data_IF_107069922625
#
_entry.id   IF_107069922625
#
_cell.length_a   1.000
_cell.length_b   1.000
_cell.length_c   1.000
_cell.angle_alpha   90.00
_cell.angle_beta   90.00
_cell.angle_gamma   90.00
#
_symmetry.space_group_name_H-M   'P 1'
#
loop_
_entity.id
_entity.type
_entity.pdbx_description
1 polymer ?
#
# COMPACT_ATOMS: atom_id res chain seq x y z
N UNK A 1 -65.57 14.03 -36.00
CA UNK A 1 -63.91 14.06 -34.43
C UNK A 1 -63.85 14.67 -34.74
N UNK A 2 -62.90 15.52 -33.42
CA UNK A 2 -63.90 14.96 -32.08
C UNK A 2 -62.45 16.15 -30.68
N UNK A 3 -62.28 16.68 -30.12
CA UNK A 3 -62.29 16.65 -28.75
C UNK A 3 -60.05 16.95 -29.05
N UNK A 4 -59.76 18.02 -28.85
CA UNK A 4 -58.88 18.79 -28.14
C UNK A 4 -58.61 18.51 -27.34
N UNK A 5 -57.54 18.33 -26.50
CA UNK A 5 -57.59 18.87 -24.49
C UNK A 5 -56.13 18.79 -24.66
N UNK A 6 -55.52 20.16 -23.85
CA UNK A 6 -54.34 19.89 -22.85
C UNK A 6 -54.46 20.40 -21.18
N UNK A 7 -53.92 20.67 -20.25
CA UNK A 7 -52.50 20.16 -19.21
C UNK A 7 -53.09 19.86 -17.88
N UNK A 8 -52.56 19.49 -16.96
CA UNK A 8 -52.14 20.16 -15.68
C UNK A 8 -50.57 19.86 -14.98
N UNK A 9 -50.15 20.17 -14.30
CA UNK A 9 -49.08 20.80 -12.91
C UNK A 9 -49.39 20.94 -11.60
N UNK A 10 -48.64 20.46 -10.67
CA UNK A 10 -48.61 20.58 -9.34
C UNK A 10 -47.50 19.46 -9.24
N UNK A 11 -46.24 20.53 -7.90
CA UNK A 11 -46.83 21.03 -6.72
C UNK A 11 -47.24 20.27 -5.71
N UNK A 12 -46.89 20.23 -4.50
CA UNK A 12 -45.27 20.62 -3.94
C UNK A 12 -45.50 19.58 -2.29
N UNK A 13 -44.27 19.67 -1.76
CA UNK A 13 -44.33 19.39 0.06
C UNK A 13 -43.27 18.33 0.71
N UNK A 14 -42.11 18.68 0.96
CA UNK A 14 -41.77 18.47 2.53
C UNK A 14 -42.27 17.97 3.19
N UNK A 15 -40.82 17.07 3.71
CA UNK A 15 -40.87 16.86 5.43
C UNK A 15 -41.67 16.24 6.24
N UNK A 16 -41.54 15.29 7.59
CA UNK A 16 -41.46 15.75 8.65
C UNK A 16 -41.32 14.87 9.13
N UNK A 17 -40.91 14.87 10.46
CA UNK A 17 -39.82 13.70 11.63
C UNK A 17 -40.99 13.74 13.13
N UNK A 18 -41.28 12.41 13.49
CA UNK A 18 -41.40 12.01 14.65
C UNK A 18 -40.30 11.65 16.24
N UNK A 19 -40.04 12.01 16.88
CA UNK A 19 -39.87 10.85 18.01
C UNK A 19 -41.43 10.70 19.12
N UNK A 20 -41.18 9.42 19.58
CA UNK A 20 -41.91 9.52 20.90
C UNK A 20 -40.41 8.32 21.61
N UNK A 21 -41.29 9.30 22.88
CA UNK A 21 -40.41 8.09 24.29
C UNK A 21 -41.55 8.50 25.42
N UNK A 22 -41.25 7.35 26.22
CA UNK A 22 -42.01 7.34 27.27
C UNK A 22 -41.63 6.48 28.58
N UNK A 23 -41.94 6.29 29.91
CA UNK A 23 -41.24 6.35 31.27
C UNK A 23 -42.68 5.85 32.39
N UNK A 24 -42.14 5.44 33.38
CA UNK A 24 -41.29 4.66 34.24
C UNK A 24 -41.62 3.54 35.24
N UNK A 25 -41.19 3.49 36.78
CA UNK A 25 -41.13 2.64 37.71
C UNK A 25 -41.54 1.12 37.97
N UNK A 26 -40.61 0.60 38.75
CA UNK A 26 -41.00 0.25 40.25
C UNK A 26 -41.04 -1.25 40.15
N UNK A 27 -41.17 -2.11 41.06
CA UNK A 27 -40.28 -2.09 42.69
C UNK A 27 -40.64 -2.98 42.99
N UNK A 28 -39.80 -3.60 43.97
CA UNK A 28 -38.42 -3.26 45.27
C UNK A 28 -38.22 -4.25 46.09
N UNK A 29 -37.04 -4.35 46.94
CA UNK A 29 -36.46 -5.31 47.84
C UNK A 29 -36.69 -6.80 48.34
N UNK A 30 -36.08 -7.47 48.82
CA UNK A 30 -34.84 -7.31 49.79
C UNK A 30 -33.65 -8.47 49.80
N UNK A 31 -32.57 -7.04 50.50
CA UNK A 31 -32.04 -7.58 51.55
C UNK A 31 -31.07 -9.03 51.16
N UNK A 32 -29.79 -9.26 51.45
CA UNK A 32 -28.76 -9.71 51.99
C UNK A 32 -27.04 -8.94 52.06
N UNK A 33 -26.57 -8.96 53.04
CA UNK A 33 -25.30 -7.99 53.44
C UNK A 33 -23.63 -9.28 52.95
N UNK A 34 -23.34 -9.40 52.34
CA UNK A 34 -21.41 -9.49 52.86
C UNK A 34 -21.05 -8.29 52.59
N UNK A 35 -20.06 -7.62 53.32
CA UNK A 35 -19.07 -6.65 53.00
C UNK A 35 -17.60 -7.08 52.57
N UNK A 36 -17.69 -6.48 51.35
CA UNK A 36 -15.59 -6.33 50.57
C UNK A 36 -15.23 -4.74 50.20
N UNK A 37 -14.46 -4.39 50.22
CA UNK A 37 -13.92 -3.29 49.58
C UNK A 37 -13.79 -2.91 48.42
N UNK A 38 -15.00 -1.99 47.82
CA UNK A 38 -14.57 -1.54 46.48
C UNK A 38 -13.72 -0.65 46.02
N UNK A 39 -12.56 -0.54 46.32
CA UNK A 39 -11.66 -0.38 45.08
C UNK A 39 -11.09 -0.44 44.11
N UNK A 40 -12.21 1.04 43.45
CA UNK A 40 -12.33 1.00 42.08
C UNK A 40 -11.42 1.71 41.76
N UNK A 41 -10.00 1.00 41.07
CA UNK A 41 -8.84 1.54 40.39
C UNK A 41 -8.97 1.14 38.82
N UNK A 42 -9.51 2.36 38.44
CA UNK A 42 -9.53 2.24 36.96
C UNK A 42 -8.28 1.87 36.35
N UNK A 43 -7.96 1.25 35.85
CA UNK A 43 -6.62 0.74 34.90
C UNK A 43 -6.08 1.48 34.46
N UNK A 44 -5.24 2.03 34.24
CA UNK A 44 -4.64 2.90 32.86
C UNK A 44 -4.49 2.37 31.58
N UNK A 45 -4.04 2.80 30.62
CA UNK A 45 -3.31 2.06 29.83
C UNK A 45 -2.34 1.77 29.58
N UNK A 46 -1.34 2.52 30.15
CA UNK A 46 0.23 1.96 30.70
C UNK A 46 0.20 1.32 31.93
N UNK A 47 -0.86 0.80 32.63
CA UNK A 47 -1.11 -0.31 33.57
C UNK A 47 -0.94 -1.51 32.76
N UNK A 48 -1.97 -1.66 31.69
CA UNK A 48 -2.12 -2.57 30.96
C UNK A 48 -0.70 -2.87 30.03
N UNK A 49 -0.40 -1.97 28.94
CA UNK A 49 0.77 -2.01 28.81
C UNK A 49 2.05 -2.48 29.58
N UNK A 50 2.38 -2.49 30.80
CA UNK A 50 3.12 -3.18 31.90
C UNK A 50 3.02 -4.35 31.78
N UNK A 51 2.00 -4.61 32.08
CA UNK A 51 1.47 -6.44 32.52
C UNK A 51 1.75 -7.16 30.85
N UNK A 52 1.73 -6.62 29.61
CA UNK A 52 2.01 -7.13 28.41
C UNK A 52 3.60 -7.46 28.14
N UNK A 53 4.57 -6.90 28.73
CA UNK A 53 5.91 -6.46 28.83
C UNK A 53 6.50 -8.06 29.58
N UNK A 54 5.72 -8.15 30.94
CA UNK A 54 6.56 -9.17 31.69
C UNK A 54 6.20 -10.78 31.69
N UNK A 55 5.78 -10.99 30.80
CA UNK A 55 5.37 -12.76 30.91
C UNK A 55 5.65 -13.38 29.78
N UNK A 56 6.89 -13.72 29.10
CA UNK A 56 7.34 -14.68 28.70
C UNK A 56 9.40 -14.73 28.87
N UNK A 57 9.35 -15.58 29.60
CA UNK A 57 10.77 -15.86 29.53
C UNK A 57 11.17 -17.00 28.58
N UNK A 58 11.20 -16.56 27.45
CA UNK A 58 11.67 -17.31 26.44
C UNK A 58 12.91 -16.34 25.36
N UNK A 59 13.78 -16.89 24.66
CA UNK A 59 14.62 -16.30 23.12
C UNK A 59 14.19 -15.48 23.01
N UNK A 60 14.38 -14.34 23.29
CA UNK A 60 13.91 -12.92 22.64
C UNK A 60 13.84 -13.44 20.51
N UNK A 61 12.70 -13.15 20.01
CA UNK A 61 12.35 -13.63 18.52
C UNK A 61 13.56 -12.80 18.02
N UNK A 62 14.46 -13.20 17.57
CA UNK A 62 15.57 -12.40 16.54
C UNK A 62 14.84 -11.66 15.09
N UNK A 63 14.69 -10.37 15.38
CA UNK A 63 14.25 -9.32 15.28
C UNK A 63 15.13 -9.36 13.69
N UNK A 64 15.10 -10.12 12.68
CA UNK A 64 16.23 -10.63 11.29
C UNK A 64 16.08 -8.68 10.89
N UNK A 65 17.53 -8.53 11.25
CA UNK A 65 17.92 -7.14 11.08
C UNK A 65 17.83 -6.53 9.20
N UNK A 66 16.97 -5.40 8.93
CA UNK A 66 16.17 -5.24 7.79
C UNK A 66 17.47 -5.48 6.82
N UNK A 67 17.71 -6.24 5.80
CA UNK A 67 18.58 -6.59 4.66
C UNK A 67 18.77 -5.38 3.95
N UNK A 68 20.16 -4.90 4.40
CA UNK A 68 20.78 -3.95 3.33
C UNK A 68 21.31 -4.48 2.21
N UNK A 69 21.13 -3.88 1.27
CA UNK A 69 22.00 -4.38 -0.01
C UNK A 69 22.29 -3.83 -0.30
N UNK A 70 24.10 -4.17 -0.86
CA UNK A 70 24.89 -3.08 -1.06
C UNK A 70 25.97 -3.98 -2.15
N UNK A 71 25.97 -2.93 -3.07
CA UNK A 71 27.11 -3.28 -3.99
C UNK A 71 27.87 -2.41 -4.43
N UNK A 72 28.90 -2.22 -5.59
CA UNK A 72 29.74 -1.79 -5.97
C UNK A 72 29.14 -0.97 -7.63
N UNK A 73 29.59 -0.25 -7.76
CA UNK A 73 29.43 0.51 -9.26
C UNK A 73 31.03 -0.36 -10.09
N UNK A 74 30.38 -0.39 -11.39
CA UNK A 74 31.47 -1.14 -12.34
C UNK A 74 32.43 -0.37 -13.20
N UNK A 75 31.73 0.84 -13.07
CA UNK A 75 32.59 1.62 -13.60
C UNK A 75 33.35 2.74 -12.85
N UNK A 76 32.67 3.12 -11.61
CA UNK A 76 33.30 4.20 -11.07
C UNK A 76 33.18 3.41 -9.31
N UNK A 77 34.74 3.32 -8.86
CA UNK A 77 35.33 2.59 -7.84
C UNK A 77 34.92 3.34 -6.40
N UNK A 78 34.53 4.56 -6.81
CA UNK A 78 34.10 5.11 -5.69
C UNK A 78 32.27 5.10 -5.25
N UNK A 79 31.47 4.98 -6.41
CA UNK A 79 30.36 4.71 -6.17
C UNK A 79 29.92 3.26 -5.67
N UNK A 80 29.04 3.38 -5.04
CA UNK A 80 28.12 2.18 -4.35
C UNK A 80 26.52 2.65 -4.28
N UNK A 81 26.03 1.26 -4.71
CA UNK A 81 24.89 1.68 -4.29
C UNK A 81 23.69 0.73 -3.36
N UNK A 82 23.11 0.68 -2.85
CA UNK A 82 22.95 0.81 -1.20
C UNK A 82 21.37 0.66 -1.29
N UNK A 83 20.88 -0.51 -1.01
CA UNK A 83 19.04 -1.04 -1.35
C UNK A 83 18.58 -1.00 0.38
N UNK A 84 17.83 0.02 1.08
CA UNK A 84 17.33 -0.19 2.28
C UNK A 84 15.67 -0.39 2.37
N UNK A 85 14.57 -0.44 2.90
CA UNK A 85 13.70 -0.29 2.90
C UNK A 85 12.85 1.07 2.74
N UNK A 86 13.93 2.14 3.82
CA UNK A 86 13.59 3.56 3.85
C UNK A 86 15.01 4.12 4.08
N UNK A 87 14.85 5.50 3.23
CA UNK A 87 16.10 6.46 3.15
C UNK A 87 16.65 6.84 4.60
N UNK A 88 17.91 6.44 4.68
CA UNK A 88 18.18 7.08 6.04
C UNK A 88 18.62 8.49 6.62
N UNK A 89 18.59 9.42 5.73
CA UNK A 89 18.25 10.68 5.59
C UNK A 89 16.55 11.03 5.30
N UNK A 90 16.31 11.99 6.83
CA UNK A 90 14.95 12.91 7.00
C UNK A 90 14.27 13.18 6.03
N UNK A 91 15.10 13.96 5.15
CA UNK A 91 14.44 14.91 3.77
C UNK A 91 13.86 13.98 2.63
N UNK A 92 15.40 13.19 2.51
CA UNK A 92 15.07 12.18 1.66
C UNK A 92 13.83 11.18 1.87
N UNK A 93 13.48 10.89 2.73
CA UNK A 93 12.49 9.88 3.25
C UNK A 93 10.94 10.76 3.44
N UNK A 94 11.25 12.38 3.81
CA UNK A 94 9.92 13.05 3.31
C UNK A 94 9.47 13.46 1.90
N UNK A 95 10.51 13.72 0.70
CA UNK A 95 9.96 13.34 -0.38
C UNK A 95 9.63 12.36 -0.86
N UNK A 96 10.54 11.08 -0.41
CA UNK A 96 9.80 9.73 -1.28
C UNK A 96 8.57 9.94 -0.68
N UNK A 97 8.21 10.01 0.67
CA UNK A 97 6.77 9.79 1.06
C UNK A 97 5.92 10.82 0.56
N UNK A 98 5.78 12.13 -0.06
CA UNK A 98 4.90 12.66 -0.58
C UNK A 98 5.02 12.09 -2.28
N UNK A 99 6.05 11.55 -3.09
CA UNK A 99 6.28 11.04 -4.28
C UNK A 99 5.10 10.00 -3.97
N UNK A 100 5.46 8.96 -3.24
CA UNK A 100 4.65 7.64 -2.72
C UNK A 100 3.09 7.58 -2.79
N UNK A 101 2.79 9.07 -1.61
CA UNK A 101 1.15 9.64 -1.83
C UNK A 101 0.68 9.80 -2.93
N UNK A 102 1.23 10.86 -3.59
CA UNK A 102 1.00 11.24 -5.15
C UNK A 102 0.52 10.12 -6.27
N UNK A 103 1.62 9.43 -6.49
CA UNK A 103 1.40 8.25 -7.52
C UNK A 103 0.13 7.53 -6.88
N UNK A 104 -0.31 7.32 -5.70
CA UNK A 104 -1.50 6.29 -5.22
C UNK A 104 -2.69 7.13 -5.02
N UNK A 105 -3.06 8.32 -4.57
CA UNK A 105 -4.10 9.10 -4.41
C UNK A 105 -4.29 10.76 -5.53
N UNK A 106 -3.25 10.70 -6.30
CA UNK A 106 -3.16 12.15 -7.09
C UNK A 106 -3.36 11.82 -8.27
N UNK A 107 -2.24 11.03 -8.65
CA UNK A 107 -1.80 11.22 -10.22
C UNK A 107 -2.69 9.42 -11.01
N UNK A 108 -4.08 10.14 -10.89
CA UNK A 108 -4.64 9.00 -12.00
C UNK A 108 -4.44 8.66 -13.44
N UNK A 109 -3.34 7.81 -13.89
CA UNK A 109 -2.84 7.45 -15.23
C UNK A 109 -4.32 6.85 -15.38
N UNK A 110 -4.81 6.99 -16.93
CA UNK A 110 -5.77 6.13 -17.39
C UNK A 110 -5.13 5.02 -17.96
N UNK A 111 -3.99 4.76 -18.34
CA UNK A 111 -3.27 3.64 -18.97
C UNK A 111 -2.08 3.30 -18.03
N UNK A 112 -2.54 2.44 -17.54
CA UNK A 112 -1.73 1.59 -16.12
C UNK A 112 -0.04 0.99 -17.18
N UNK A 113 -0.16 1.01 -17.92
CA UNK A 113 0.86 0.38 -19.17
C UNK A 113 1.62 1.51 -19.63
N UNK A 114 1.52 2.90 -18.97
CA UNK A 114 2.57 3.88 -19.54
C UNK A 114 2.70 4.60 -18.00
N UNK A 115 4.03 4.74 -17.84
CA UNK A 115 4.75 6.14 -16.72
C UNK A 115 3.92 7.09 -16.77
N UNK A 116 3.77 7.33 -15.42
CA UNK A 116 3.81 8.96 -15.57
C UNK A 116 4.68 9.56 -14.84
N UNK A 117 5.09 10.97 -15.87
CA UNK A 117 6.50 11.86 -14.66
C UNK A 117 5.56 13.00 -13.98
N UNK A 118 5.98 13.05 -13.00
CA UNK A 118 5.76 14.84 -12.02
C UNK A 118 6.45 14.80 -11.34
N UNK A 119 6.45 16.25 -10.88
CA UNK A 119 7.72 16.31 -9.60
C UNK A 119 7.47 17.69 -9.25
N UNK A 120 8.32 18.43 -8.65
CA UNK A 120 8.98 19.93 -8.65
C UNK A 120 10.00 20.09 -7.83
N UNK A 121 10.83 21.24 -7.44
CA UNK A 121 12.32 21.58 -7.15
C UNK A 121 12.46 21.60 -5.90
N UNK A 122 11.14 21.33 -5.15
CA UNK A 122 10.86 20.64 -3.57
C UNK A 122 11.08 19.43 -3.28
N UNK A 123 11.12 18.84 -4.05
CA UNK A 123 10.74 17.55 -3.54
C UNK A 123 11.10 15.83 -5.22
N UNK A 124 11.70 16.95 -6.07
CA UNK A 124 12.47 16.31 -7.01
C UNK A 124 11.66 16.12 -8.07
N UNK A 125 11.77 15.40 -9.38
CA UNK A 125 11.16 14.86 -10.38
C UNK A 125 10.97 13.33 -10.42
N UNK A 126 9.80 12.98 -10.87
CA UNK A 126 10.05 11.50 -10.80
C UNK A 126 9.24 10.76 -11.54
N UNK A 127 9.53 9.93 -12.30
CA UNK A 127 8.63 8.90 -13.03
C UNK A 127 8.92 7.46 -12.36
N UNK A 128 7.25 7.52 -12.45
CA UNK A 128 6.65 6.23 -11.77
C UNK A 128 6.03 4.95 -12.69
N UNK A 129 5.94 4.13 -12.54
CA UNK A 129 5.02 3.08 -13.59
C UNK A 129 4.53 1.96 -12.61
N UNK A 130 3.36 1.62 -12.43
CA UNK A 130 2.02 1.48 -11.99
C UNK A 130 2.19 -0.27 -12.31
N UNK A 131 1.23 -0.91 -11.29
CA UNK A 131 0.77 -2.38 -11.96
C UNK A 131 0.25 -3.03 -10.85
N UNK A 132 -0.40 -3.85 -11.30
CA UNK A 132 -1.47 -4.82 -10.15
C UNK A 132 -0.46 -6.00 -10.49
N UNK A 133 -0.85 -6.56 -9.32
CA UNK A 133 -0.89 -8.17 -8.99
C UNK A 133 -2.39 -8.76 -8.65
N UNK A 134 -2.19 -9.96 -8.65
CA UNK A 134 -3.39 -11.33 -7.99
C UNK A 134 -3.13 -11.23 -6.96
N UNK A 135 -4.37 -10.69 -5.75
CA UNK A 135 -4.08 -11.29 -4.50
C UNK A 135 -5.44 -11.36 -3.72
N UNK A 136 -6.57 -12.77 -4.03
CA UNK A 136 -7.64 -13.30 -3.01
C UNK A 136 -7.08 -12.67 -1.79
N UNK A 137 -6.35 -12.28 -0.44
CA UNK A 137 -6.37 -11.55 0.44
C UNK A 137 -6.30 -9.70 -0.06
N UNK A 138 -6.44 -9.31 -0.78
CA UNK A 138 -6.20 -7.82 -0.75
C UNK A 138 -7.88 -7.37 -1.06
N UNK A 139 -7.69 -6.06 -1.63
CA UNK A 139 -9.31 -5.67 -1.87
C UNK A 139 -9.48 -5.93 -3.14
N UNK A 140 -10.84 -6.02 -3.64
CA UNK A 140 -10.72 -6.46 -5.10
C UNK A 140 -9.78 -7.85 -5.72
N UNK A 141 -9.87 -8.75 -4.74
CA UNK A 141 -8.75 -9.30 -5.30
C UNK A 141 -7.11 -8.90 -6.06
N UNK A 142 -6.72 -7.90 -5.48
CA UNK A 142 -5.87 -7.02 -5.76
C UNK A 142 -5.02 -6.04 -5.15
N UNK A 143 -3.54 -6.35 -5.70
CA UNK A 143 -2.52 -5.01 -4.58
C UNK A 143 -1.80 -4.24 -6.05
N UNK A 144 -2.35 -3.08 -6.03
CA UNK A 144 -1.56 -1.58 -6.86
C UNK A 144 -0.36 -1.68 -6.48
N UNK A 145 1.06 -2.30 -6.96
CA UNK A 145 2.02 -1.35 -6.80
C UNK A 145 3.11 -0.57 -8.08
N UNK A 146 4.11 0.17 -7.73
CA UNK A 146 4.78 1.20 -8.21
C UNK A 146 6.35 1.08 -8.44
N UNK A 147 6.84 0.89 -9.37
CA UNK A 147 8.30 1.36 -9.34
C UNK A 147 8.67 2.42 -9.96
N UNK A 148 9.46 3.41 -8.75
CA UNK A 148 9.57 5.06 -9.24
C UNK A 148 11.17 5.10 -9.58
N UNK A 149 11.55 6.04 -10.22
CA UNK A 149 12.74 6.56 -10.38
C UNK A 149 12.79 8.16 -9.90
N UNK A 150 13.42 8.51 -9.23
CA UNK A 150 13.37 10.14 -9.01
C UNK A 150 14.81 10.54 -8.79
N UNK A 151 14.46 11.90 -9.29
CA UNK A 151 16.14 13.09 -9.32
C UNK A 151 15.99 14.73 -8.57
N UNK A 152 16.47 15.02 -8.61
CA UNK A 152 16.61 16.33 -8.19
C UNK A 152 16.36 17.40 -8.71
N UNK A 153 17.14 17.19 -10.39
CA UNK A 153 17.19 17.51 -11.46
C UNK A 153 15.73 16.95 -12.51
N UNK A 154 15.45 18.19 -12.87
CA UNK A 154 14.24 17.80 -14.20
C UNK A 154 15.12 17.09 -15.52
N UNK A 155 15.68 17.40 -16.00
CA UNK A 155 17.42 17.13 -17.12
C UNK A 155 17.61 16.18 -16.66
N UNK A 156 18.02 15.48 -15.78
CA UNK A 156 18.20 14.00 -15.21
C UNK A 156 17.18 13.00 -15.81
N UNK A 157 15.96 13.35 -15.71
CA UNK A 157 14.70 12.75 -15.98
C UNK A 157 14.59 12.59 -17.46
N UNK A 158 14.45 13.85 -17.96
CA UNK A 158 14.26 14.29 -19.41
C UNK A 158 14.76 13.31 -20.38
N UNK A 159 15.92 14.35 -20.37
CA UNK A 159 17.35 13.50 -21.35
C UNK A 159 17.81 11.91 -21.26
N UNK A 160 17.08 10.75 -19.99
CA UNK A 160 17.03 9.83 -19.89
C UNK A 160 15.83 9.32 -19.98
N UNK A 161 14.53 9.93 -20.34
CA UNK A 161 13.35 9.79 -20.13
C UNK A 161 13.10 8.04 -20.95
N UNK A 162 13.50 7.80 -21.64
CA UNK A 162 13.74 6.71 -23.08
C UNK A 162 14.25 5.67 -22.35
N UNK A 163 14.98 5.68 -21.53
CA UNK A 163 16.12 4.60 -21.39
C UNK A 163 15.35 4.03 -20.14
N UNK A 164 15.07 5.08 -18.88
CA UNK A 164 14.27 5.19 -17.75
C UNK A 164 12.72 4.26 -17.97
N UNK A 165 12.24 4.41 -19.13
CA UNK A 165 10.93 3.91 -19.63
C UNK A 165 11.14 2.45 -19.79
N UNK A 166 11.89 2.39 -20.89
CA UNK A 166 12.51 0.66 -21.30
C UNK A 166 12.80 -0.39 -20.42
N UNK A 167 13.86 0.36 -19.25
CA UNK A 167 14.29 -0.49 -18.41
C UNK A 167 12.31 -1.19 -17.34
N UNK A 168 11.95 0.33 -17.25
CA UNK A 168 10.81 -0.26 -16.32
C UNK A 168 9.79 -0.59 -16.93
N UNK A 169 9.33 -0.99 -17.92
CA UNK A 169 8.74 -1.60 -18.61
C UNK A 169 8.78 -3.06 -18.70
N UNK A 170 10.66 -3.22 -19.01
CA UNK A 170 11.08 -5.00 -18.69
C UNK A 170 10.92 -5.36 -18.13
N UNK A 171 11.45 -4.62 -16.40
CA UNK A 171 11.25 -5.29 -15.14
C UNK A 171 9.83 -5.51 -14.74
N UNK A 172 8.76 -4.53 -14.69
CA UNK A 172 6.87 -4.53 -14.63
C UNK A 172 6.78 -5.95 -15.60
N UNK A 173 7.15 -5.85 -16.70
CA UNK A 173 7.01 -7.26 -17.73
C UNK A 173 7.41 -8.67 -17.41
N UNK A 174 8.60 -8.75 -16.70
CA UNK A 174 9.03 -9.56 -16.11
C UNK A 174 8.56 -10.04 -14.78
N UNK A 175 8.00 -9.30 -14.00
CA UNK A 175 7.46 -9.05 -12.73
C UNK A 175 5.99 -9.86 -12.97
N UNK A 176 5.06 -9.43 -13.72
CA UNK A 176 3.50 -9.91 -14.61
C UNK A 176 3.58 -11.08 -14.96
N UNK A 177 4.85 -11.60 -15.60
CA UNK A 177 5.25 -12.78 -16.47
C UNK A 177 5.05 -13.80 -15.27
N UNK A 178 6.04 -13.30 -14.69
CA UNK A 178 6.31 -14.19 -13.18
C UNK A 178 5.22 -14.70 -12.65
N UNK A 179 4.67 -13.55 -12.17
CA UNK A 179 3.11 -13.55 -11.19
C UNK A 179 1.60 -14.69 -12.13
N UNK A 180 1.74 -14.92 -13.34
CA UNK A 180 0.93 -15.07 -14.40
C UNK A 180 1.43 -16.74 -14.11
N UNK A 181 2.86 -17.04 -14.10
CA UNK A 181 3.52 -18.30 -14.12
C UNK A 181 3.12 -18.87 -12.96
N UNK A 182 3.15 -18.49 -11.95
CA UNK A 182 2.68 -18.97 -10.37
C UNK A 182 1.30 -19.05 -9.86
N UNK A 183 0.19 -18.04 -11.03
CA UNK A 183 -1.32 -17.76 -10.78
C UNK A 183 -1.60 -19.50 -11.48
N UNK A 184 -1.13 -19.06 -12.92
CA UNK A 184 -1.12 -20.86 -13.43
C UNK A 184 -0.86 -21.94 -13.09
N UNK A 185 0.00 -22.52 -11.92
CA UNK A 185 0.86 -23.54 -11.27
C UNK A 185 -0.16 -23.45 -9.92
N UNK A 186 -1.14 -22.91 -9.92
CA UNK A 186 -2.10 -22.66 -8.18
C UNK A 186 -3.15 -23.66 -8.72
N UNK A 187 -3.58 -23.67 -9.95
CA UNK A 187 -4.56 -24.09 -10.58
C UNK A 187 -5.91 -23.68 -10.14
N UNK A 188 -5.58 -21.69 -9.72
CA UNK A 188 -6.80 -20.71 -9.78
C UNK A 188 -7.79 -20.60 -11.16
N UNK A 189 -9.31 -20.98 -11.30
CA UNK A 189 -9.78 -20.84 -12.06
C UNK A 189 -10.23 -19.33 -12.55
N UNK A 190 -10.66 -18.59 -13.43
CA UNK A 190 -10.67 -17.16 -13.71
C UNK A 190 -11.50 -16.81 -12.92
N UNK A 191 -12.93 -17.26 -12.34
CA UNK A 191 -14.35 -17.59 -11.87
C UNK A 191 -13.40 -17.17 -10.49
N UNK A 192 -12.95 -17.76 -9.94
CA UNK A 192 -12.25 -17.88 -8.64
C UNK A 192 -11.32 -16.41 -8.45
N UNK A 193 -10.98 -15.64 -9.65
CA UNK A 193 -10.32 -14.44 -9.82
C UNK A 193 -11.01 -13.34 -9.18
N UNK A 194 -12.49 -13.39 -9.33
CA UNK A 194 -13.04 -12.40 -9.40
C UNK A 194 -14.25 -12.54 -7.59
N UNK A 195 -14.11 -13.71 -7.19
CA UNK A 195 -14.91 -14.05 -6.18
C UNK A 195 -14.04 -13.49 -4.59
N UNK A 196 -14.27 -12.34 -4.55
CA UNK A 196 -14.05 -11.12 -3.94
C UNK A 196 -14.82 -11.58 -2.36
N UNK A 197 -15.29 -13.05 -2.12
CA UNK A 197 -15.45 -13.68 -0.70
C UNK A 197 -14.67 -13.63 0.32
N UNK A 198 -13.07 -14.06 -0.41
CA UNK A 198 -12.03 -14.54 0.56
C UNK A 198 -12.20 -12.93 1.00
N UNK A 199 -12.30 -12.11 0.91
CA UNK A 199 -12.03 -10.72 1.33
C UNK A 199 -13.23 -10.02 2.01
N UNK A 200 -14.34 -10.53 1.63
CA UNK A 200 -15.25 -9.99 2.13
C UNK A 200 -15.84 -11.22 4.05
N UNK A 201 -15.49 -12.38 3.53
CA UNK A 201 -15.83 -13.06 4.78
C UNK A 201 -14.81 -13.05 6.27
N UNK A 202 -14.66 -11.71 6.52
CA UNK A 202 -13.39 -11.47 7.07
C UNK A 202 -13.85 -11.42 8.72
N UNK A 203 -14.83 -11.77 9.06
CA UNK A 203 -15.31 -11.85 10.73
C UNK A 203 -14.77 -12.82 11.32
N UNK A 204 -14.18 -13.43 10.96
CA UNK A 204 -13.07 -14.74 11.46
C UNK A 204 -11.61 -14.70 11.44
N UNK A 205 -11.10 -13.67 11.71
CA UNK A 205 -10.13 -13.07 12.14
C UNK A 205 -9.23 -12.85 10.57
N UNK A 206 -8.35 -11.53 10.35
CA UNK A 206 -7.49 -10.94 9.23
C UNK A 206 -7.05 -11.68 8.54
N UNK A 207 -6.74 -12.45 7.52
CA UNK A 207 -5.98 -13.04 6.43
C UNK A 207 -4.49 -12.42 6.71
N UNK A 208 -3.37 -12.93 7.17
CA UNK A 208 -2.50 -11.82 6.89
C UNK A 208 -1.65 -11.31 5.62
N UNK A 209 -1.83 -9.84 5.19
CA UNK A 209 -1.33 -9.31 4.20
C UNK A 209 -0.19 -9.84 3.67
N UNK A 210 -0.26 -10.71 2.57
CA UNK A 210 0.91 -11.36 1.73
C UNK A 210 1.97 -10.12 1.73
N UNK A 211 3.50 -10.55 1.41
CA UNK A 211 4.45 -10.04 1.19
C UNK A 211 4.39 -9.91 -0.86
N UNK A 212 4.85 -9.39 -1.70
CA UNK A 212 5.26 -9.39 -3.00
C UNK A 212 6.51 -10.62 -2.80
N UNK A 213 7.41 -11.47 -2.24
CA UNK A 213 7.76 -12.35 -2.43
C UNK A 213 6.62 -13.34 -2.44
N UNK A 214 5.94 -13.42 -1.39
CA UNK A 214 5.22 -14.36 -1.38
C UNK A 214 3.87 -14.64 -2.20
N UNK A 215 3.56 -13.26 -3.13
CA UNK A 215 2.53 -13.74 -4.48
C UNK A 215 3.63 -13.78 -5.60
N UNK A 216 4.75 -13.49 -5.49
CA UNK A 216 5.79 -14.28 -6.56
C UNK A 216 6.42 -15.16 -6.53
N UNK A 217 6.50 -16.30 -5.49
CA UNK A 217 7.38 -17.06 -4.65
C UNK A 217 8.55 -17.40 -5.73
N UNK A 218 9.08 -16.31 -4.79
CA UNK A 218 10.69 -15.79 -5.38
C UNK A 218 11.68 -15.32 -4.45
N UNK A 219 11.85 -16.13 -3.36
CA UNK A 219 12.70 -15.33 -2.30
C UNK A 219 14.05 -14.72 -3.00
N UNK A 220 14.20 -14.57 -3.88
CA UNK A 220 15.58 -13.94 -4.41
C UNK A 220 14.95 -12.78 -5.00
N UNK A 221 13.71 -12.69 -5.18
CA UNK A 221 13.16 -11.30 -5.83
C UNK A 221 13.95 -10.57 -5.22
N UNK A 222 14.12 -9.31 -4.39
CA UNK A 222 14.93 -8.28 -3.61
C UNK A 222 16.20 -8.16 -4.00
N UNK A 223 16.83 -9.59 -4.15
CA UNK A 223 18.52 -9.49 -4.88
C UNK A 223 18.15 -9.19 -6.48
N UNK A 224 17.48 -9.76 -7.30
CA UNK A 224 17.06 -9.54 -8.69
C UNK A 224 16.71 -8.00 -8.32
N UNK A 225 15.82 -7.63 -8.23
CA UNK A 225 15.35 -5.92 -8.23
C UNK A 225 16.89 -5.05 -7.71
N UNK A 226 17.81 -5.45 -6.86
CA UNK A 226 19.16 -5.00 -6.14
C UNK A 226 19.88 -4.82 -7.01
N UNK A 227 19.93 -5.96 -7.79
CA UNK A 227 21.45 -5.88 -9.26
C UNK A 227 20.51 -5.31 -10.80
N UNK A 228 19.53 -5.05 -10.92
CA UNK A 228 18.84 -4.68 -11.93
C UNK A 228 18.71 -2.92 -11.48
N UNK A 229 18.42 -2.11 -10.29
CA UNK A 229 18.68 -1.16 -10.20
C UNK A 229 19.83 -0.55 -9.79
N UNK A 230 20.80 -1.49 -9.31
CA UNK A 230 22.53 -0.86 -9.25
C UNK A 230 22.65 -0.84 -10.92
N UNK A 231 22.18 -1.95 -11.61
CA UNK A 231 22.69 -2.00 -12.99
C UNK A 231 22.29 -0.62 -13.73
N UNK A 232 21.06 0.04 -13.43
CA UNK A 232 20.21 0.79 -13.99
C UNK A 232 21.12 1.88 -13.97
N UNK A 233 21.12 2.26 -12.47
CA UNK A 233 21.83 3.55 -11.44
C UNK A 233 23.33 3.87 -12.56
N UNK A 234 24.14 2.64 -12.21
CA UNK A 234 25.26 2.59 -12.97
C UNK A 234 25.12 2.66 -14.69
N UNK A 235 24.26 2.72 -15.26
CA UNK A 235 24.03 2.79 -16.86
C UNK A 235 23.78 4.24 -16.97
N UNK A 236 23.22 5.10 -15.78
CA UNK A 236 22.42 6.29 -16.17
C UNK A 236 23.84 7.75 -15.79
N UNK A 237 25.21 6.99 -14.88
CA UNK A 237 26.02 7.97 -14.63
C UNK A 237 26.90 8.49 -15.67
N UNK A 238 26.88 7.66 -16.89
CA UNK A 238 27.85 7.55 -17.79
C UNK A 238 27.12 8.40 -19.04
N UNK A 239 25.85 8.97 -18.74
CA UNK A 239 24.96 9.46 -19.70
C UNK A 239 25.78 10.83 -18.97
N UNK A 240 25.30 11.53 -18.54
CA UNK A 240 25.46 13.00 -17.44
C UNK A 240 26.88 13.05 -17.56
N UNK A 241 28.20 12.74 -18.41
CA UNK A 241 29.19 12.76 -18.51
C UNK A 241 29.65 12.89 -19.80
N UNK A 242 28.83 13.36 -21.04
CA UNK A 242 28.75 13.74 -22.42
C UNK A 242 28.46 14.76 -23.21
N UNK A 243 27.83 15.40 -22.52
CA UNK A 243 27.07 16.70 -22.49
C UNK A 243 27.94 17.75 -21.56
#
# INVERSE_FOLDING_TARGET
>A
MGDTLKPKVSETDTITLSNISTTSQNNVKSQNEVTNNSSKTTLTLEDQISSLLNSSSNLPPQRKKPMTLRSKSKRNPNIYFISTQFPTYTERYSSLRQTIVRVFTAETNADLTKPIMFGNSKHGYSIALSFSLVDKTARGSERKYSIIVTSNWESDIVNNYTFILTNLNQVVGNILRNAKMVQKQSNLSTEDLHNNDVYLRRSAGLPKAKSMVEILQDDNFFLKIHTWASFMLDALENKNRLD
#
